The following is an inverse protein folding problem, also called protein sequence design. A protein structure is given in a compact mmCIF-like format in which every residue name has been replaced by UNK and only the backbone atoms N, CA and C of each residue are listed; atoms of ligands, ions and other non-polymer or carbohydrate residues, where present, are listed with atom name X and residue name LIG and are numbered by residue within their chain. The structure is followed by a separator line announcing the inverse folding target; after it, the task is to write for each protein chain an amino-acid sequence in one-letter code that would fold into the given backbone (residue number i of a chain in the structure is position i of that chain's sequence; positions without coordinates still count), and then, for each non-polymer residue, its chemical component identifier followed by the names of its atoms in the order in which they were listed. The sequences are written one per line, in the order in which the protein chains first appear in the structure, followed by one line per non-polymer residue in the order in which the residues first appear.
data_IF_204507697462
#
_entry.id   IF_204507697462
#
_cell.length_a   1.000
_cell.length_b   1.000
_cell.length_c   1.000
_cell.angle_alpha   90.00
_cell.angle_beta   90.00
_cell.angle_gamma   90.00
#
_symmetry.space_group_name_H-M   'P 1'
#
loop_
_entity.id
_entity.type
_entity.pdbx_description
1 polymer ?
#
# COMPACT_ATOMS: atom_id res chain seq x y z
N UNK A 1 18.02 -28.65 21.57
CA UNK A 1 18.47 -27.82 20.48
C UNK A 1 19.85 -27.29 20.24
N UNK A 2 20.90 -27.07 20.32
CA UNK A 2 22.22 -26.40 20.74
C UNK A 2 21.48 -24.85 20.90
N UNK A 3 22.92 -24.35 21.95
CA UNK A 3 22.39 -23.06 21.83
C UNK A 3 22.69 -21.88 20.91
N UNK A 4 23.46 -22.43 19.92
CA UNK A 4 23.82 -21.63 18.96
C UNK A 4 22.74 -21.79 17.76
N UNK A 5 21.84 -22.84 18.09
CA UNK A 5 20.39 -23.02 17.01
C UNK A 5 19.54 -21.77 17.13
N UNK A 6 19.52 -21.92 18.25
CA UNK A 6 18.43 -21.05 19.31
C UNK A 6 19.20 -19.36 19.03
N UNK A 7 20.18 -19.30 19.25
CA UNK A 7 20.48 -17.63 18.58
C UNK A 7 20.55 -17.37 17.54
N UNK A 8 20.85 -18.10 16.69
CA UNK A 8 20.61 -18.06 14.96
C UNK A 8 18.87 -18.03 14.73
N UNK A 9 17.98 -19.13 15.74
CA UNK A 9 16.73 -18.57 15.09
C UNK A 9 15.73 -17.24 15.77
N UNK A 10 16.83 -16.82 16.51
CA UNK A 10 16.48 -14.99 17.59
C UNK A 10 16.66 -14.54 16.45
N UNK A 11 18.03 -14.36 16.24
CA UNK A 11 18.34 -13.59 14.64
C UNK A 11 17.63 -13.56 13.82
N UNK A 12 17.01 -14.43 13.38
CA UNK A 12 16.57 -14.71 11.89
C UNK A 12 14.55 -13.96 12.44
N UNK A 13 14.14 -14.02 13.41
CA UNK A 13 12.88 -13.66 14.35
C UNK A 13 12.79 -12.56 14.04
N UNK A 14 13.99 -11.93 14.53
CA UNK A 14 14.43 -10.43 14.92
C UNK A 14 14.64 -9.61 13.43
N UNK A 15 15.18 -10.18 12.22
CA UNK A 15 15.58 -9.95 10.77
C UNK A 15 13.80 -9.30 9.99
N UNK A 16 13.24 -10.91 10.82
CA UNK A 16 11.95 -11.06 9.98
C UNK A 16 10.38 -9.79 10.75
N UNK A 17 10.47 -9.42 12.07
CA UNK A 17 10.19 -8.57 12.57
C UNK A 17 10.31 -6.99 11.84
N UNK A 18 11.71 -7.12 11.94
CA UNK A 18 12.50 -5.27 11.14
C UNK A 18 11.86 -5.46 9.93
N UNK A 19 11.97 -6.22 8.77
CA UNK A 19 11.10 -6.08 7.76
C UNK A 19 10.03 -5.40 7.86
N UNK A 20 9.11 -6.07 8.47
CA UNK A 20 7.76 -5.52 8.58
C UNK A 20 7.70 -4.06 8.87
N UNK A 21 8.83 -3.62 9.65
CA UNK A 21 8.83 -2.25 10.41
C UNK A 21 9.59 -1.35 8.92
N UNK A 22 9.81 -1.98 8.01
CA UNK A 22 11.20 -1.15 7.18
C UNK A 22 10.08 -0.10 6.43
N UNK A 23 8.68 -0.26 5.91
CA UNK A 23 8.34 1.36 5.49
C UNK A 23 8.26 2.55 6.94
N UNK A 24 7.52 1.89 8.15
CA UNK A 24 7.29 3.08 8.97
C UNK A 24 8.44 3.71 9.54
N UNK A 25 9.76 2.82 9.43
CA UNK A 25 11.59 3.24 10.00
C UNK A 25 11.70 4.08 8.27
N UNK A 26 11.66 3.86 7.67
CA UNK A 26 12.09 4.40 6.15
C UNK A 26 11.17 6.26 6.32
N UNK A 27 9.49 6.26 6.67
CA UNK A 27 9.39 7.28 6.82
C UNK A 27 9.54 8.44 7.94
N UNK A 28 9.85 7.82 8.91
CA UNK A 28 10.62 8.45 10.16
C UNK A 28 12.00 8.43 9.65
N UNK A 29 12.88 7.94 9.19
CA UNK A 29 14.42 8.11 8.88
C UNK A 29 14.25 9.41 7.84
N UNK A 30 13.59 9.21 6.73
CA UNK A 30 13.51 10.53 5.45
C UNK A 30 12.53 11.46 5.79
N UNK A 31 12.24 11.42 7.09
CA UNK A 31 11.46 12.78 7.82
C UNK A 31 12.58 13.65 8.84
N UNK A 32 13.39 12.43 9.30
CA UNK A 32 14.57 13.25 10.20
C UNK A 32 15.46 13.61 9.47
N UNK A 33 15.80 12.67 8.12
CA UNK A 33 17.23 13.17 7.27
C UNK A 33 16.96 14.74 6.57
N UNK A 34 15.45 14.44 6.28
CA UNK A 34 15.31 16.16 5.83
C UNK A 34 14.56 17.26 6.18
N UNK A 35 14.36 17.02 7.53
CA UNK A 35 14.27 18.05 8.60
C UNK A 35 15.60 18.32 8.82
N UNK A 36 16.40 17.68 9.28
CA UNK A 36 18.14 17.74 9.87
C UNK A 36 18.73 18.22 8.18
N UNK A 37 18.36 17.96 7.10
CA UNK A 37 18.97 18.50 5.60
C UNK A 37 18.17 19.86 5.71
N UNK A 38 17.37 20.29 6.07
CA UNK A 38 17.00 21.94 6.34
C UNK A 38 17.46 22.87 7.08
N UNK A 39 17.27 22.03 8.10
CA UNK A 39 18.34 23.06 8.95
C UNK A 39 19.61 22.94 9.12
N UNK A 40 20.53 22.16 8.47
CA UNK A 40 22.32 21.72 8.82
C UNK A 40 22.20 22.03 7.61
N UNK A 41 22.40 21.86 6.43
CA UNK A 41 23.12 21.91 5.00
C UNK A 41 23.93 22.85 4.79
N UNK A 42 23.84 24.28 5.81
CA UNK A 42 24.64 25.47 5.44
C UNK A 42 25.66 25.54 6.57
N UNK A 43 25.64 24.82 7.82
CA UNK A 43 26.38 24.94 9.05
C UNK A 43 28.42 25.08 8.53
N UNK A 44 28.43 25.75 9.42
CA UNK A 44 29.60 26.46 8.86
C UNK A 44 30.51 25.79 10.34
N UNK A 45 31.54 24.89 10.09
CA UNK A 45 32.68 24.58 11.83
C UNK A 45 33.97 25.16 11.37
N UNK A 46 34.34 25.15 12.95
CA UNK A 46 35.53 25.70 12.97
C UNK A 46 37.06 25.07 12.25
N UNK A 47 37.36 25.93 11.69
CA UNK A 47 38.86 25.38 10.75
C UNK A 47 39.37 23.95 10.65
N UNK A 48 39.15 23.74 11.57
CA UNK A 48 39.90 22.25 12.03
C UNK A 48 38.94 21.40 11.43
N UNK A 49 37.77 21.27 11.64
CA UNK A 49 36.28 20.93 10.96
C UNK A 49 35.89 20.70 9.86
N UNK A 50 36.39 21.77 9.36
CA UNK A 50 35.71 22.69 8.21
C UNK A 50 35.59 22.14 6.80
N UNK A 51 36.31 21.09 6.88
CA UNK A 51 35.96 19.74 5.94
C UNK A 51 34.86 18.69 6.13
N UNK A 52 33.60 18.83 7.08
CA UNK A 52 33.31 18.16 7.49
C UNK A 52 31.78 19.35 7.47
N UNK A 53 31.91 20.61 7.05
CA UNK A 53 31.00 21.51 7.01
C UNK A 53 29.71 21.11 5.90
N UNK A 54 28.27 22.31 5.84
CA UNK A 54 27.13 22.44 5.20
C UNK A 54 26.70 20.96 5.13
N UNK A 55 26.64 20.49 3.27
CA UNK A 55 25.81 19.33 3.71
C UNK A 55 26.66 18.09 3.59
N UNK A 56 27.64 18.52 3.95
CA UNK A 56 28.67 16.68 4.21
C UNK A 56 28.32 16.26 5.47
N UNK A 57 28.05 17.52 6.42
CA UNK A 57 27.83 17.00 7.78
C UNK A 57 25.92 16.41 8.09
N UNK A 58 25.55 17.00 6.70
CA UNK A 58 23.62 16.20 6.95
C UNK A 58 24.13 14.82 7.14
N UNK A 59 24.62 14.04 6.44
CA UNK A 59 24.52 12.64 6.76
C UNK A 59 25.06 11.92 7.84
N UNK A 60 26.04 12.52 8.55
CA UNK A 60 27.26 12.51 9.96
C UNK A 60 25.60 12.49 10.90
N UNK A 61 24.93 13.99 11.00
CA UNK A 61 24.39 14.20 12.09
C UNK A 61 22.92 13.53 11.90
N UNK A 62 22.73 12.84 11.03
CA UNK A 62 21.12 11.98 10.44
C UNK A 62 21.84 10.85 11.30
N UNK A 63 23.19 9.78 11.24
CA UNK A 63 23.62 8.76 11.58
C UNK A 63 23.11 8.86 13.10
N UNK A 64 23.68 10.02 14.01
CA UNK A 64 23.63 10.28 15.28
C UNK A 64 22.51 9.81 15.60
N UNK A 65 21.51 10.55 14.81
CA UNK A 65 19.99 10.67 15.42
C UNK A 65 19.39 9.59 14.78
N UNK A 66 20.06 8.63 14.30
CA UNK A 66 18.97 7.56 13.89
C UNK A 66 19.66 6.50 15.07
N UNK A 67 20.72 6.38 15.93
CA UNK A 67 21.22 5.70 17.10
C UNK A 67 20.05 5.50 17.80
N UNK A 68 19.67 6.58 18.65
CA UNK A 68 18.69 7.04 19.68
C UNK A 68 16.99 6.14 18.94
N UNK A 69 17.17 6.45 17.92
CA UNK A 69 15.51 5.51 17.07
C UNK A 69 15.81 4.28 17.07
N UNK A 70 16.91 3.50 16.39
CA UNK A 70 17.22 2.51 17.12
C UNK A 70 17.37 1.54 18.05
N UNK A 71 18.05 2.14 19.32
CA UNK A 71 17.42 2.22 20.47
C UNK A 71 16.01 1.98 20.90
N UNK A 72 15.26 2.79 20.76
CA UNK A 72 14.14 3.11 20.99
C UNK A 72 13.02 1.84 19.99
N UNK A 73 13.00 2.14 18.99
CA UNK A 73 12.33 0.52 18.48
C UNK A 73 12.67 -0.46 18.66
N UNK A 74 13.95 -0.86 19.26
CA UNK A 74 14.40 -2.34 19.66
C UNK A 74 13.95 -2.67 21.35
N UNK A 75 13.50 -1.45 22.07
CA UNK A 75 12.67 -1.59 22.93
C UNK A 75 11.45 -2.08 22.81
N UNK A 76 11.04 -1.10 22.58
CA UNK A 76 9.28 -1.22 21.72
C UNK A 76 8.80 -2.60 20.95
N UNK A 77 9.45 -3.59 20.35
CA UNK A 77 9.38 -4.06 19.52
C UNK A 77 8.59 -5.56 20.20
N UNK A 78 9.02 -5.79 21.29
CA UNK A 78 8.07 -6.90 22.23
C UNK A 78 6.90 -6.10 22.31
N UNK A 79 6.49 -5.03 23.01
CA UNK A 79 5.34 -4.58 22.99
C UNK A 79 4.23 -4.31 21.88
N UNK A 80 5.18 -4.32 20.45
CA UNK A 80 4.32 -4.18 19.36
C UNK A 80 4.40 -5.97 18.77
N UNK A 81 4.78 -6.80 19.42
CA UNK A 81 4.35 -8.18 19.10
C UNK A 81 3.35 -8.28 19.79
N UNK A 82 3.49 -7.93 21.08
CA UNK A 82 2.37 -8.64 22.15
C UNK A 82 1.00 -8.04 21.56
N UNK A 83 0.87 -6.89 21.16
CA UNK A 83 -0.41 -5.97 21.03
C UNK A 83 -1.00 -6.51 19.72
N UNK A 84 0.36 -6.75 18.69
CA UNK A 84 -0.38 -7.46 17.48
C UNK A 84 -1.09 -9.01 17.59
N UNK A 85 -0.55 -9.52 18.80
CA UNK A 85 -0.54 -11.09 18.74
C UNK A 85 -2.32 -10.81 19.68
N UNK A 86 -2.10 -9.61 20.58
CA UNK A 86 -3.68 -9.53 21.23
C UNK A 86 -4.23 -9.30 20.06
N UNK A 87 -4.11 -7.96 19.37
CA UNK A 87 -5.09 -7.90 18.26
C UNK A 87 -5.35 -8.85 17.21
N UNK A 88 -4.71 -9.49 16.84
CA UNK A 88 -5.09 -10.84 15.66
C UNK A 88 -6.15 -12.05 16.82
N UNK A 89 -5.82 -12.30 17.63
CA UNK A 89 -6.75 -12.75 18.64
C UNK A 89 -7.98 -11.97 18.81
N UNK A 90 -7.84 -11.37 18.79
CA UNK A 90 -9.20 -10.66 19.18
C UNK A 90 -10.67 -10.46 17.84
N UNK A 91 -9.79 -10.34 16.96
CA UNK A 91 -9.75 -10.04 15.17
C UNK A 91 -10.24 -11.33 14.66
N UNK A 92 -9.64 -12.98 15.50
CA UNK A 92 -10.27 -14.44 14.89
C UNK A 92 -10.95 -14.28 16.01
N UNK A 93 -11.59 -14.10 17.41
CA UNK A 93 -12.72 -14.37 18.23
C UNK A 93 -13.86 -13.55 17.67
N UNK A 94 -13.61 -12.48 16.42
CA UNK A 94 -14.83 -11.59 16.41
C UNK A 94 -15.10 -12.21 14.99
N UNK A 95 -15.38 -13.51 14.62
CA UNK A 95 -15.36 -14.28 13.49
C UNK A 95 -15.85 -13.48 12.51
N UNK A 96 -17.13 -13.49 11.71
CA UNK A 96 -17.19 -12.20 9.89
C UNK A 96 -16.85 -11.25 10.27
N UNK A 97 -17.19 -10.76 11.79
CA UNK A 97 -16.39 -9.00 11.76
C UNK A 97 -15.24 -8.67 11.50
N UNK A 98 -14.16 -10.14 12.31
CA UNK A 98 -12.89 -9.55 12.32
C UNK A 98 -12.31 -9.42 10.55
N UNK A 99 -13.04 -10.26 9.49
CA UNK A 99 -12.58 -10.20 8.50
C UNK A 99 -12.84 -8.43 7.84
N UNK A 100 -14.22 -8.22 8.13
CA UNK A 100 -14.14 -6.96 7.73
C UNK A 100 -12.97 -6.11 8.35
N UNK A 101 -12.86 -6.06 9.71
CA UNK A 101 -12.34 -4.96 10.34
C UNK A 101 -11.16 -4.61 9.83
N UNK A 102 -10.26 -6.58 9.48
CA UNK A 102 -8.81 -6.69 8.64
C UNK A 102 -8.81 -6.48 7.49
N UNK A 103 -9.80 -5.79 6.86
CA UNK A 103 -10.29 -5.64 5.76
C UNK A 103 -10.13 -4.06 5.40
N UNK A 104 -10.49 -3.16 6.21
CA UNK A 104 -10.73 -1.72 6.34
C UNK A 104 -9.41 -1.49 6.97
N UNK A 105 -8.48 -2.48 7.75
CA UNK A 105 -7.61 -1.46 8.18
C UNK A 105 -6.24 -1.72 7.19
N UNK A 106 -6.58 -2.93 6.90
CA UNK A 106 -5.00 -3.39 5.70
C UNK A 106 -5.40 -2.20 4.88
N UNK A 107 -6.68 -1.74 4.33
CA UNK A 107 -6.40 -0.19 3.43
C UNK A 107 -6.00 0.59 4.26
N UNK A 108 -6.41 0.75 5.24
CA UNK A 108 -6.45 2.10 5.87
C UNK A 108 -4.58 2.81 6.09
N UNK A 109 -3.96 1.67 6.45
CA UNK A 109 -2.57 1.20 6.83
C UNK A 109 -1.93 1.68 5.81
N UNK A 110 -2.09 1.29 4.29
CA UNK A 110 -1.84 1.30 3.08
C UNK A 110 -0.47 3.07 3.23
N UNK A 111 -0.83 3.78 4.03
CA UNK A 111 -0.32 5.24 4.23
C UNK A 111 0.34 5.13 4.68
N UNK A 112 0.74 4.42 5.26
CA UNK A 112 2.16 4.53 6.77
C UNK A 112 2.76 2.94 6.29
N UNK A 113 2.25 1.77 5.53
CA UNK A 113 2.92 0.72 5.66
C UNK A 113 2.61 -0.14 6.39
N UNK A 114 1.90 -0.13 7.38
CA UNK A 114 1.80 -0.86 8.50
C UNK A 114 0.47 -2.26 8.58
N UNK A 115 0.07 -2.03 7.18
CA UNK A 115 -0.61 -2.92 6.21
C UNK A 115 0.50 -4.31 6.53
N UNK A 116 1.45 -4.35 5.70
CA UNK A 116 2.53 -5.55 6.07
C UNK A 116 2.69 -5.93 7.33
N UNK A 117 2.36 -5.61 8.36
CA UNK A 117 2.07 -6.08 9.77
C UNK A 117 0.86 -6.55 10.58
N UNK A 118 -0.25 -6.33 9.97
CA UNK A 118 -1.00 -7.02 9.84
C UNK A 118 -1.43 -8.08 8.91
N UNK A 119 -0.95 -7.90 7.90
CA UNK A 119 -0.68 -9.10 6.56
C UNK A 119 -0.08 -10.55 7.27
N UNK A 120 1.46 -9.96 7.79
CA UNK A 120 1.89 -11.16 8.31
C UNK A 120 1.74 -11.60 9.24
N UNK A 121 0.73 -11.18 10.02
CA UNK A 121 -0.17 -11.84 11.64
C UNK A 121 -1.21 -12.82 10.54
N UNK A 122 -1.90 -12.33 9.76
CA UNK A 122 -3.06 -12.66 9.54
C UNK A 122 -2.44 -14.42 8.48
N UNK A 123 -1.26 -13.88 7.54
CA UNK A 123 -1.28 -14.89 6.54
C UNK A 123 -0.07 -16.23 7.42
N UNK A 124 0.91 -15.77 8.56
CA UNK A 124 1.70 -16.66 8.48
C UNK A 124 1.72 -16.70 9.60
N UNK A 125 0.83 -16.61 11.07
CA UNK A 125 1.19 -16.80 11.97
C UNK A 125 -1.02 -17.37 12.81
N UNK A 126 -1.72 -16.58 12.40
CA UNK A 126 -2.88 -17.21 12.49
C UNK A 126 -3.69 -18.67 12.32
N UNK A 127 -3.41 -19.54 13.58
CA UNK A 127 -4.43 -20.64 13.53
C UNK A 127 -3.17 -22.03 13.31
N UNK A 128 -3.57 -23.35 13.10
CA UNK A 128 -2.75 -24.09 12.96
C UNK A 128 -3.30 -25.36 12.85
N UNK A 129 -2.63 -26.16 11.58
CA UNK A 129 -3.30 -26.82 10.67
C UNK A 129 -1.70 -28.16 10.43
N UNK A 130 -2.21 -29.23 11.44
CA UNK A 130 -1.17 -29.92 11.82
C UNK A 130 0.33 -29.19 11.45
N UNK A 131 0.59 -28.25 12.37
CA UNK A 131 1.98 -28.24 12.27
C UNK A 131 2.08 -26.47 11.81
N UNK A 132 1.41 -26.48 10.57
CA UNK A 132 1.07 -25.10 10.05
C UNK A 132 0.78 -24.00 10.22
N UNK A 133 1.41 -22.84 10.28
CA UNK A 133 -0.01 -21.72 11.02
C UNK A 133 0.59 -20.81 10.05
N UNK A 134 -0.48 -19.78 9.72
CA UNK A 134 -1.16 -18.76 9.16
C UNK A 134 -2.00 -18.70 8.07
N UNK A 135 -3.12 -18.16 7.47
CA UNK A 135 -3.99 -17.96 6.98
C UNK A 135 -3.70 -18.55 5.61
N UNK A 136 -2.28 -18.08 5.01
CA UNK A 136 -1.87 -18.46 3.58
C UNK A 136 -1.05 -19.38 3.85
N UNK A 137 -0.80 -19.86 4.48
CA UNK A 137 0.24 -21.28 4.66
C UNK A 137 -0.61 -22.50 4.34
N UNK A 138 -1.33 -22.31 5.77
CA UNK A 138 -2.55 -23.40 5.97
C UNK A 138 -3.56 -23.56 4.83
N UNK A 139 -3.94 -22.59 4.08
CA UNK A 139 -4.80 -22.65 2.72
C UNK A 139 -3.77 -23.45 1.48
N UNK A 140 -2.50 -23.17 1.08
CA UNK A 140 -2.14 -24.11 0.56
C UNK A 140 -1.68 -25.44 1.18
N UNK A 141 -1.64 -25.82 2.38
CA UNK A 141 -1.40 -26.83 2.92
C UNK A 141 -2.69 -27.81 2.84
N UNK A 142 -4.30 -27.19 2.44
CA UNK A 142 -5.04 -28.10 1.94
C UNK A 142 -6.08 -27.75 3.15
N UNK A 143 -5.67 -26.54 4.37
CA UNK A 143 -6.97 -26.56 5.30
C UNK A 143 -8.31 -25.81 4.68
N UNK A 144 -9.07 -27.08 4.98
CA UNK A 144 -10.56 -26.05 4.53
C UNK A 144 -11.17 -25.40 4.84
N UNK A 145 -10.50 -24.96 6.36
CA UNK A 145 -10.87 -23.58 6.88
C UNK A 145 -10.56 -21.94 6.68
N UNK A 146 -9.16 -21.93 5.62
CA UNK A 146 -8.43 -21.09 5.65
C UNK A 146 -8.79 -20.53 4.19
N UNK A 147 -8.17 -19.39 4.16
CA UNK A 147 -8.26 -18.45 2.72
C UNK A 147 -8.78 -17.47 3.24
N UNK A 148 -9.86 -17.04 4.56
CA UNK A 148 -10.50 -16.13 4.59
C UNK A 148 -9.64 -15.01 4.64
N UNK A 149 -8.65 -15.01 5.20
CA UNK A 149 -8.06 -13.70 4.87
C UNK A 149 -7.43 -13.01 3.76
N UNK A 150 -8.10 -13.46 2.71
CA UNK A 150 -7.33 -13.71 1.57
C UNK A 150 -8.38 -13.51 0.65
N UNK A 151 -9.16 -14.14 0.40
CA UNK A 151 -10.25 -13.70 -1.02
C UNK A 151 -11.10 -12.33 -1.38
N UNK A 152 -11.27 -11.69 0.09
CA UNK A 152 -12.08 -10.41 0.20
C UNK A 152 -11.03 -8.94 -0.99
N UNK A 153 -9.74 -9.57 -1.16
CA UNK A 153 -8.51 -8.93 -2.23
C UNK A 153 -9.03 -8.75 -3.43
N UNK A 154 -9.79 -9.93 -4.09
CA UNK A 154 -9.57 -10.25 -5.50
C UNK A 154 -10.94 -9.53 -6.00
N UNK A 155 -12.44 -8.73 -5.24
CA UNK A 155 -13.39 -8.46 -6.06
C UNK A 155 -12.91 -6.86 -6.02
N UNK A 156 -11.75 -6.61 -5.33
CA UNK A 156 -11.85 -5.54 -5.08
C UNK A 156 -10.88 -5.02 -6.42
N UNK A 157 -9.10 -5.47 -6.51
CA UNK A 157 -8.08 -5.54 -7.04
C UNK A 157 -8.95 -5.58 -8.51
N UNK A 158 -9.45 -7.01 -8.76
CA UNK A 158 -9.72 -7.05 -10.38
C UNK A 158 -10.84 -6.72 -10.91
N UNK A 159 -11.75 -6.16 -10.15
CA UNK A 159 -13.28 -5.06 -10.65
C UNK A 159 -12.89 -3.96 -10.06
N UNK A 160 -13.29 -3.78 -8.52
CA UNK A 160 -13.33 -2.96 -8.32
C UNK A 160 -12.42 -1.25 -8.52
N UNK A 161 -10.98 -1.72 -8.23
CA UNK A 161 -10.08 -0.72 -8.70
C UNK A 161 -10.07 -0.11 -10.41
N UNK A 162 -10.28 -1.78 -11.35
CA UNK A 162 -10.62 -0.70 -12.65
C UNK A 162 -11.50 -0.31 -13.07
N UNK A 163 -12.70 -0.42 -12.25
CA UNK A 163 -13.70 0.35 -12.36
C UNK A 163 -13.56 1.78 -11.75
N UNK A 164 -12.72 2.45 -10.49
CA UNK A 164 -12.67 3.14 -10.37
C UNK A 164 -11.94 3.87 -11.38
N UNK A 165 -10.62 2.96 -11.72
CA UNK A 165 -9.70 4.09 -13.11
C UNK A 165 -10.87 4.36 -14.36
N UNK A 166 -11.85 3.40 -14.68
CA UNK A 166 -13.01 3.95 -15.77
C UNK A 166 -13.29 5.11 -14.87
N UNK A 167 -14.04 5.01 -13.43
CA UNK A 167 -14.91 6.78 -13.91
C UNK A 167 -13.78 7.67 -13.87
N UNK A 168 -12.85 7.44 -13.12
CA UNK A 168 -11.64 8.95 -13.37
C UNK A 168 -12.00 8.90 -14.86
N UNK A 169 -11.37 8.01 -15.67
CA UNK A 169 -11.25 8.57 -17.06
C UNK A 169 -12.34 8.99 -17.70
N UNK A 170 -13.60 8.30 -17.42
CA UNK A 170 -14.88 9.06 -17.75
C UNK A 170 -15.76 10.58 -17.31
N UNK A 171 -14.60 10.82 -16.02
CA UNK A 171 -14.58 12.12 -15.34
C UNK A 171 -13.79 12.71 -15.67
N UNK A 172 -12.45 12.30 -16.32
CA UNK A 172 -11.74 13.59 -16.85
C UNK A 172 -12.01 14.52 -17.76
N UNK A 173 -11.88 15.57 -17.71
CA UNK A 173 -11.62 17.07 -18.75
C UNK A 173 -11.50 16.64 -19.95
N UNK A 174 -13.02 17.13 -20.67
CA UNK A 174 -12.39 16.35 -22.42
C UNK A 174 -11.24 16.61 -22.80
N UNK A 175 -10.41 17.82 -23.28
CA UNK A 175 -9.05 18.10 -23.29
C UNK A 175 -8.14 17.47 -22.69
N UNK A 176 -8.50 16.69 -21.62
CA UNK A 176 -7.40 16.37 -20.62
C UNK A 176 -7.28 14.85 -20.75
N UNK A 177 -8.32 13.65 -21.47
CA UNK A 177 -8.98 12.60 -21.61
C UNK A 177 -7.82 11.59 -22.32
N UNK A 178 -7.15 12.34 -22.97
CA UNK A 178 -6.21 11.25 -24.32
C UNK A 178 -4.70 11.69 -23.31
N UNK A 179 -4.75 12.76 -22.47
CA UNK A 179 -3.41 12.41 -21.43
C UNK A 179 -3.54 11.38 -20.39
N UNK A 180 -4.65 10.97 -20.30
CA UNK A 180 -5.02 10.48 -18.66
C UNK A 180 -5.36 9.15 -19.05
N UNK A 181 -5.31 8.62 -20.16
CA UNK A 181 -6.38 7.54 -20.53
C UNK A 181 -5.29 6.25 -20.39
N UNK A 182 -3.99 6.59 -21.14
CA UNK A 182 -2.81 5.44 -20.84
C UNK A 182 -2.08 5.24 -19.41
N UNK A 183 -2.20 6.38 -18.83
CA UNK A 183 -1.78 6.27 -17.35
C UNK A 183 -2.92 5.52 -16.39
N UNK A 184 -4.10 5.59 -16.43
CA UNK A 184 -5.32 5.33 -15.73
C UNK A 184 -5.49 3.71 -16.18
N UNK A 185 -5.53 3.16 -17.62
CA UNK A 185 -5.49 1.94 -17.84
C UNK A 185 -4.29 1.59 -17.96
N UNK A 186 -2.72 1.65 -17.49
CA UNK A 186 -1.95 1.00 -16.96
C UNK A 186 -1.39 0.75 -15.51
N UNK A 187 -2.42 1.22 -14.80
CA UNK A 187 -2.33 1.44 -13.61
C UNK A 187 -3.63 0.49 -13.19
N UNK A 188 -4.68 0.54 -13.87
CA UNK A 188 -5.80 -0.26 -13.89
C UNK A 188 -5.25 -2.19 -14.13
N UNK A 189 -4.50 -2.00 -15.44
CA UNK A 189 -3.85 -3.46 -15.85
C UNK A 189 -3.08 -3.86 -14.67
N UNK A 190 -2.49 -3.05 -14.45
CA UNK A 190 -1.49 -3.38 -12.95
C UNK A 190 -2.03 -4.27 -11.86
N UNK A 191 -3.14 -3.50 -11.53
CA UNK A 191 -4.54 -3.91 -10.17
C UNK A 191 -4.69 -5.07 -10.46
N UNK A 192 -5.55 -4.97 -11.82
CA UNK A 192 -6.32 -6.15 -12.12
C UNK A 192 -5.06 -7.62 -12.56
N UNK A 193 -4.09 -7.51 -13.20
CA UNK A 193 -3.15 -8.61 -13.15
C UNK A 193 -2.39 -8.82 -12.34
N UNK A 194 -1.97 -7.77 -11.58
CA UNK A 194 -0.60 -7.87 -10.35
C UNK A 194 -1.68 -8.13 -9.01
N UNK A 195 -2.30 -7.46 -8.61
CA UNK A 195 -3.18 -7.12 -7.45
C UNK A 195 -2.51 -6.21 -7.14
N UNK A 196 -1.45 -5.39 -7.52
CA UNK A 196 -1.12 -4.48 -6.83
C UNK A 196 -1.69 -2.92 -7.18
N UNK A 197 -2.13 -2.46 -5.60
CA UNK A 197 -3.38 -1.40 -6.03
C UNK A 197 -2.53 -0.10 -5.21
N UNK A 198 -1.69 0.44 -5.00
CA UNK A 198 -0.91 1.48 -4.71
C UNK A 198 -1.10 2.49 -5.57
N UNK A 199 -0.72 2.21 -7.08
CA UNK A 199 -0.83 3.27 -8.46
C UNK A 199 -2.28 3.69 -8.24
N UNK A 200 -3.06 2.94 -7.98
CA UNK A 200 -4.65 3.34 -7.80
C UNK A 200 -5.15 4.16 -7.00
N UNK A 201 -4.52 3.96 -5.54
CA UNK A 201 -5.03 4.32 -4.68
C UNK A 201 -4.64 5.42 -4.27
N UNK A 202 -2.87 5.39 -4.78
CA UNK A 202 -2.73 6.87 -4.24
C UNK A 202 -2.86 7.97 -5.46
N UNK A 203 -3.33 7.79 -6.35
CA UNK A 203 -4.02 9.25 -6.95
C UNK A 203 -5.63 9.66 -6.60
N UNK A 204 -5.95 9.16 -5.79
CA UNK A 204 -7.07 9.98 -5.21
C UNK A 204 -7.00 9.27 -3.36
N UNK A 205 -5.90 9.17 -3.07
CA UNK A 205 -6.07 8.81 -0.55
C UNK A 205 -5.84 10.00 -0.51
N UNK A 206 -4.45 10.89 -1.08
CA UNK A 206 -4.68 12.31 -0.50
C UNK A 206 -5.53 13.28 -0.77
N UNK A 207 -6.05 13.05 -2.17
CA UNK A 207 -7.03 14.33 -2.61
C UNK A 207 -8.50 14.03 -2.04
N UNK A 208 -8.66 12.80 -1.82
CA UNK A 208 -10.21 12.25 -1.46
C UNK A 208 -10.46 11.29 -0.37
N UNK A 209 -9.49 12.19 0.77
CA UNK A 209 -9.89 10.99 1.90
C UNK A 209 -11.40 10.30 1.86
N UNK A 210 -12.55 10.89 1.91
CA UNK A 210 -13.99 10.17 2.37
C UNK A 210 -14.32 9.05 1.34
N UNK A 211 -13.49 9.33 0.20
CA UNK A 211 -13.37 8.26 -1.08
C UNK A 211 -12.78 7.28 -0.70
N UNK A 212 -11.44 7.58 -0.13
CA UNK A 212 -10.59 6.75 0.33
C UNK A 212 -10.80 5.33 1.58
N UNK A 213 -11.91 6.48 2.31
CA UNK A 213 -12.68 5.83 3.44
C UNK A 213 -13.87 4.46 2.71
N UNK A 214 -14.55 5.06 1.97
CA UNK A 214 -15.35 4.12 1.46
C UNK A 214 -14.44 3.18 0.55
N UNK A 215 -14.16 3.18 0.07
CA UNK A 215 -12.78 2.00 -0.97
C UNK A 215 -12.51 0.98 0.28
N UNK A 216 -12.12 1.97 1.74
CA UNK A 216 -11.48 1.09 2.46
C UNK A 216 -13.25 -0.17 3.21
N UNK A 217 -13.69 0.64 2.98
CA UNK A 217 -15.04 0.08 3.76
C UNK A 217 -15.64 -1.20 2.74
N UNK A 218 -15.29 -0.83 1.26
CA UNK A 218 -15.96 -1.57 0.56
C UNK A 218 -15.03 -2.75 0.09
N UNK A 219 -13.94 -2.61 1.10
CA UNK A 219 -12.72 -3.68 1.10
C UNK A 219 -12.96 -4.54 2.05
N UNK A 220 -13.74 -4.13 3.56
CA UNK A 220 -14.06 -4.98 4.60
C UNK A 220 -15.34 -5.60 3.73
N UNK A 221 -16.18 -5.31 3.33
CA UNK A 221 -17.38 -5.32 3.05
C UNK A 221 -17.29 -6.73 1.92
N UNK A 222 -15.71 -7.06 1.29
CA UNK A 222 -15.75 -8.17 0.15
C UNK A 222 -15.20 -9.11 1.14
N UNK A 223 -14.56 -9.31 2.16
CA UNK A 223 -14.01 -10.41 3.24
C UNK A 223 -14.75 -11.09 3.72
N UNK A 224 -15.70 -10.08 4.08
CA UNK A 224 -17.37 -10.78 4.77
C UNK A 224 -18.00 -11.42 3.87
N UNK A 225 -18.72 -10.65 2.34
CA UNK A 225 -19.18 -11.69 1.22
C UNK A 225 -18.72 -12.50 0.51
N UNK A 226 -17.02 -12.47 0.35
CA UNK A 226 -16.64 -14.00 0.03
C UNK A 226 -16.51 -15.28 1.26
N UNK A 227 -16.44 -14.67 2.28
CA UNK A 227 -16.58 -15.98 3.30
C UNK A 227 -17.74 -16.19 3.59
N UNK A 228 -18.73 -15.25 3.44
CA UNK A 228 -20.26 -15.73 3.82
C UNK A 228 -20.93 -17.13 2.33
N UNK A 229 -20.33 -16.20 1.31
CA UNK A 229 -20.52 -17.27 -0.08
C UNK A 229 -19.81 -18.41 -0.16
N UNK A 230 -18.46 -19.14 1.13
CA UNK A 230 -17.62 -19.76 1.09
C UNK A 230 -16.73 -19.52 -0.38
N UNK A 231 -16.13 -18.79 -0.72
CA UNK A 231 -15.23 -18.33 -1.80
C UNK A 231 -13.41 -18.38 -1.06
N UNK A 232 -13.15 -19.24 -0.99
CA UNK A 232 -11.72 -19.49 -0.81
C UNK A 232 -10.99 -19.20 -1.92
N UNK A 233 -9.75 -18.05 -2.17
CA UNK A 233 -9.25 -17.53 -3.32
C UNK A 233 -7.86 -17.34 -2.61
N UNK A 234 -6.90 -18.20 -3.38
CA UNK A 234 -5.47 -18.05 -2.54
C UNK A 234 -4.54 -17.19 -3.65
N UNK A 235 -3.58 -16.71 -3.02
CA UNK A 235 -2.79 -15.82 -4.01
C UNK A 235 -1.29 -15.92 -2.88
N UNK A 236 -0.13 -15.79 -3.53
CA UNK A 236 1.26 -15.73 -3.49
C UNK A 236 1.85 -14.37 -3.31
N UNK A 237 1.00 -13.45 -4.33
CA UNK A 237 2.09 -12.22 -4.79
C UNK A 237 0.47 -11.04 -4.26
N UNK A 238 -0.68 -10.51 -4.96
CA UNK A 238 -1.13 -9.95 -4.70
C UNK A 238 -2.30 -10.13 -4.88
N UNK A 239 -3.37 -10.84 -5.02
CA UNK A 239 -5.05 -11.67 -5.65
C UNK A 239 -4.81 -10.56 -6.76
N UNK A 240 -4.48 -10.64 -7.88
CA UNK A 240 -4.58 -10.46 -8.96
C UNK A 240 -4.98 -11.46 -10.14
N UNK A 241 -5.31 -11.22 -11.08
CA UNK A 241 -5.82 -12.72 -12.14
C UNK A 241 -4.06 -13.64 -12.38
N UNK A 242 -3.29 -13.28 -12.23
CA UNK A 242 -2.25 -13.99 -12.18
C UNK A 242 -2.73 -15.19 -10.83
N UNK A 243 -2.57 -14.67 -9.51
CA UNK A 243 -2.57 -15.53 -8.96
C UNK A 243 -4.19 -16.53 -8.67
N UNK A 244 -5.27 -15.35 -9.68
CA UNK A 244 -6.49 -16.08 -9.33
C UNK A 244 -6.30 -17.80 -10.33
N UNK A 245 -5.66 -17.56 -11.94
CA UNK A 245 -5.50 -18.58 -12.92
C UNK A 245 -5.03 -19.40 -12.04
N UNK A 246 -3.45 -19.07 -11.50
CA UNK A 246 -2.16 -20.45 -10.79
C UNK A 246 -3.08 -20.86 -9.54
N UNK A 247 -3.65 -20.68 -9.35
CA UNK A 247 -4.54 -20.83 -8.08
C UNK A 247 -5.70 -21.40 -8.09
N UNK A 248 -6.46 -22.00 -9.15
CA UNK A 248 -7.70 -21.74 -9.57
C UNK A 248 -7.78 -23.45 -8.89
N UNK A 249 -7.31 -24.44 -9.30
CA UNK A 249 -7.45 -25.51 -8.88
C UNK A 249 -7.59 -25.86 -7.61
N UNK A 250 -7.29 -25.17 -6.43
CA UNK A 250 -6.71 -25.13 -4.77
C UNK A 250 -7.77 -24.28 -4.11
N UNK A 251 -8.24 -23.00 -5.21
CA UNK A 251 -9.75 -22.61 -4.73
C UNK A 251 -10.87 -23.01 -4.37
N UNK A 252 -11.44 -22.54 -3.56
CA UNK A 252 -12.85 -23.17 -2.70
C UNK A 252 -14.02 -22.05 -3.73
N UNK A 253 -14.59 -22.96 -4.55
CA UNK A 253 -15.88 -21.86 -5.62
C UNK A 253 -15.30 -20.74 -6.20
N UNK A 254 -14.13 -20.96 -7.30
CA UNK A 254 -13.12 -19.85 -7.50
C UNK A 254 -14.29 -19.13 -8.66
N UNK A 255 -15.27 -19.79 -9.34
CA UNK A 255 -15.66 -18.91 -10.54
C UNK A 255 -16.81 -18.27 -9.92
N UNK A 256 -17.61 -18.04 -8.33
CA UNK A 256 -18.49 -16.70 -7.87
C UNK A 256 -17.94 -15.61 -7.85
N UNK A 257 -15.85 -15.64 -8.09
CA UNK A 257 -15.24 -14.51 -8.01
C UNK A 257 -15.99 -13.81 -9.16
N UNK A 258 -16.65 -13.79 -10.63
CA UNK A 258 -17.03 -13.09 -11.70
C UNK A 258 -17.97 -12.23 -11.17
N UNK A 259 -19.98 -13.44 -10.56
CA UNK A 259 -20.44 -12.53 -10.41
C UNK A 259 -20.43 -11.81 -8.99
N UNK A 260 -19.70 -12.07 -8.68
CA UNK A 260 -19.10 -11.11 -7.37
C UNK A 260 -18.21 -9.78 -7.39
N UNK A 261 -17.68 -9.94 -8.48
CA UNK A 261 -16.31 -9.16 -9.32
C UNK A 261 -17.58 -8.21 -9.84
N UNK A 262 -18.56 -8.46 -10.95
CA UNK A 262 -19.13 -7.59 -12.06
C UNK A 262 -20.05 -6.67 -10.66
N UNK A 263 -20.39 -7.36 -9.97
CA UNK A 263 -21.24 -6.06 -8.83
C UNK A 263 -20.16 -5.74 -7.92
N UNK A 264 -19.03 -5.74 -7.68
CA UNK A 264 -18.19 -4.70 -7.51
C UNK A 264 -17.42 -3.71 -8.66
N UNK A 265 -17.26 -3.99 -9.63
CA UNK A 265 -17.22 -3.22 -10.86
C UNK A 265 -18.58 -2.18 -10.78
N UNK A 266 -19.57 -2.47 -10.36
CA UNK A 266 -20.89 -1.36 -10.60
C UNK A 266 -20.78 -0.75 -9.73
N UNK A 267 -20.93 -1.50 -8.67
CA UNK A 267 -20.38 -0.27 -7.54
C UNK A 267 -19.47 0.48 -7.10
N UNK A 268 -17.97 0.21 -7.64
CA UNK A 268 -17.01 1.38 -7.55
C UNK A 268 -17.26 1.97 -8.79
N UNK A 269 -17.55 1.65 -9.61
CA UNK A 269 -17.92 2.37 -10.91
C UNK A 269 -18.59 3.86 -10.66
N UNK A 270 -19.75 3.33 -10.31
CA UNK A 270 -21.18 3.93 -9.48
C UNK A 270 -20.27 5.21 -8.23
N UNK A 271 -20.04 4.49 -7.36
CA UNK A 271 -19.48 5.23 -5.89
C UNK A 271 -18.59 6.38 -6.73
N UNK A 272 -17.36 5.88 -7.12
CA UNK A 272 -16.40 6.98 -7.88
C UNK A 272 -16.90 8.01 -8.35
N UNK A 273 -17.57 7.61 -10.00
CA UNK A 273 -18.06 8.46 -10.49
C UNK A 273 -18.70 9.45 -10.42
N UNK A 274 -20.13 8.86 -9.26
CA UNK A 274 -20.67 10.20 -8.13
C UNK A 274 -20.25 10.90 -7.43
N UNK A 275 -19.39 10.33 -6.35
CA UNK A 275 -18.50 11.19 -5.51
C UNK A 275 -17.60 12.55 -6.63
N UNK A 276 -17.08 11.86 -7.64
CA UNK A 276 -15.79 12.35 -8.40
C UNK A 276 -16.57 14.17 -8.49
N UNK A 277 -18.01 13.64 -9.34
CA UNK A 277 -18.61 14.54 -9.84
C UNK A 277 -19.28 15.44 -8.50
N UNK A 278 -20.23 15.13 -7.51
CA UNK A 278 -20.90 15.57 -6.61
C UNK A 278 -19.83 16.45 -5.57
N UNK A 279 -18.88 15.72 -5.37
CA UNK A 279 -17.93 16.46 -4.62
C UNK A 279 -16.67 17.40 -5.24
N UNK A 280 -17.20 17.43 -7.09
CA UNK A 280 -15.46 18.35 -7.51
C UNK A 280 -14.28 17.52 -7.14
N UNK A 281 -14.05 16.15 -7.03
CA UNK A 281 -12.86 15.87 -6.68
C UNK A 281 -11.93 15.94 -7.67
N UNK A 282 -10.78 16.77 -7.25
CA UNK A 282 -9.71 16.66 -8.83
C UNK A 282 -8.69 15.50 -8.82
N UNK A 283 -9.28 14.51 -9.52
CA UNK A 283 -9.10 13.11 -9.53
C UNK A 283 -8.27 12.84 -11.08
N UNK A 284 -7.15 12.48 -11.42
CA UNK A 284 -6.27 12.89 -12.66
C UNK A 284 -7.31 13.18 -14.08
N UNK A 285 -6.41 14.15 -14.51
CA UNK A 285 -7.31 14.86 -15.37
C UNK A 285 -8.57 15.93 -15.42
N UNK A 286 -8.76 16.12 -13.99
CA UNK A 286 -9.57 16.84 -13.75
C UNK A 286 -9.00 17.93 -12.51
N UNK A 287 -7.10 18.52 -12.49
CA UNK A 287 -6.85 19.85 -12.35
C UNK A 287 -7.02 20.66 -13.16
N UNK A 288 -7.09 21.97 -12.93
CA UNK A 288 -7.53 22.92 -12.95
C UNK A 288 -6.17 23.29 -14.30
N UNK A 289 -6.44 23.99 -15.36
CA UNK A 289 -5.17 24.16 -16.33
C UNK A 289 -4.32 25.05 -15.65
N UNK A 290 -2.72 25.02 -15.39
CA UNK A 290 -1.67 25.74 -14.92
C UNK A 290 -2.00 27.04 -16.06
N UNK A 291 -2.28 28.15 -15.68
CA UNK A 291 -1.69 29.84 -16.85
C UNK A 291 -0.53 28.75 -17.51
N UNK A 292 -0.50 28.67 -18.76
CA UNK A 292 0.40 28.35 -19.72
C UNK A 292 1.74 29.11 -19.13
N UNK A 293 2.63 28.89 -18.76
CA UNK A 293 4.16 28.88 -18.14
C UNK A 293 4.16 30.38 -19.06
N UNK A 294 3.99 31.33 -19.05
CA UNK A 294 4.38 32.54 -20.04
C UNK A 294 6.14 31.86 -20.67
N UNK A 295 5.60 31.34 -22.16
CA UNK A 295 7.23 31.51 -22.69
C UNK A 295 7.69 32.93 -22.94
N UNK A 296 8.90 32.71 -21.85
CA UNK A 296 10.04 33.73 -21.71
C UNK A 296 10.25 34.31 -23.45
N UNK A 297 9.86 35.03 -23.83
CA UNK A 297 10.28 35.94 -24.99
C UNK A 297 11.51 35.58 -25.21
N UNK A 298 11.91 34.63 -26.38
CA UNK A 298 13.34 34.38 -26.26
C UNK A 298 14.27 35.33 -26.39
N UNK A 299 15.04 35.30 -25.11
CA UNK A 299 16.08 36.38 -25.36
C UNK A 299 16.26 36.88 -26.63
N UNK A 300 16.38 38.55 -26.70
CA UNK A 300 16.69 38.93 -27.60
C UNK A 300 18.69 39.57 -27.58
N UNK A 301 19.37 38.16 -28.20
CA UNK A 301 21.10 37.88 -28.06
C UNK A 301 21.18 37.17 -29.11
N UNK A 302 20.96 37.46 -30.32
CA UNK A 302 21.55 37.07 -31.42
C UNK A 302 21.31 37.88 -32.78
N UNK A 303 21.96 39.21 -32.60
CA UNK A 303 21.99 40.35 -33.78
C UNK A 303 23.32 40.81 -33.72
N UNK A 304 24.48 40.30 -32.73
CA UNK A 304 26.21 40.81 -33.32
C UNK A 304 26.33 39.72 -34.00
N UNK A 305 26.42 40.25 -35.45
CA UNK A 305 27.43 39.54 -36.55
C UNK A 305 26.41 39.86 -37.99
N UNK A 306 26.69 40.75 -38.51
CA UNK A 306 27.37 41.10 -39.38
C UNK A 306 28.13 41.92 -40.67
N UNK A 307 29.26 41.79 -40.83
CA UNK A 307 30.41 42.41 -41.05
C UNK A 307 29.83 43.78 -41.68
N UNK A 308 30.28 44.43 -41.46
CA UNK A 308 30.56 46.15 -42.32
C UNK A 308 31.17 46.31 -43.31
#
# INVERSE_FOLDING_TARGET
VPAHAQALLAVASTAKELQQLTVPVGLVSGLMGGALYNRFHRIRLPSYLAFFGGRRFVPILTGFAALPLAILLGLELPHLESGMATLSRTVLAAGPWGLFIYGVLNRLLIVTGLHNILNSFAWFMVGNYHGVTGDMNRFFAGDPTAGSFMSGFFPVMMFGLPAACLAMYHTALPHRRAAVAGLLLSIALTSFLTGVTEPVEFTFMFLAPGLYLVHALLTGLAFIIMNALDVKLGFTFSAGLFDYVLNFNHDTHPLLLLPVGAVYFGLYYGIFRFAILRFDLKTPGREAAEPAAAEQPAGIGQLEGLPS
#
